data_IF_284448625107
#
_entry.id   IF_284448625107
#
_cell.length_a   1.000
_cell.length_b   1.000
_cell.length_c   1.000
_cell.angle_alpha   90.00
_cell.angle_beta   90.00
_cell.angle_gamma   90.00
#
_symmetry.space_group_name_H-M   'P 1'
#
loop_
_entity.id
_entity.type
_entity.pdbx_description
1 polymer ?
#
# COMPACT_ATOMS: atom_id res chain seq x y z
N UNK A 1 4.99 -3.43 -32.38
CA UNK A 1 4.06 -4.08 -31.65
C UNK A 1 4.78 -4.32 -30.31
N UNK A 2 4.48 -3.96 -29.47
CA UNK A 2 5.34 -3.92 -27.62
C UNK A 2 4.61 -5.37 -27.24
N UNK A 3 5.57 -6.35 -27.23
CA UNK A 3 5.15 -7.33 -26.14
C UNK A 3 4.41 -6.97 -24.81
N UNK A 4 2.70 -6.98 -25.08
CA UNK A 4 2.10 -6.65 -23.57
C UNK A 4 2.70 -7.19 -22.53
N UNK A 5 3.32 -6.32 -21.81
CA UNK A 5 4.15 -6.93 -20.45
C UNK A 5 3.18 -7.27 -19.82
N UNK A 6 3.30 -8.15 -18.83
CA UNK A 6 2.65 -8.45 -17.68
C UNK A 6 1.72 -7.00 -17.06
N UNK A 7 0.35 -6.86 -17.22
CA UNK A 7 -0.27 -5.84 -16.41
C UNK A 7 0.51 -5.09 -15.22
N UNK A 8 0.92 -4.18 -14.90
CA UNK A 8 0.93 -3.44 -13.79
C UNK A 8 0.13 -2.44 -13.07
N UNK A 9 0.43 -2.39 -11.73
CA UNK A 9 -0.26 -1.30 -11.21
C UNK A 9 1.11 -0.99 -10.20
N UNK A 10 1.27 0.50 -10.13
CA UNK A 10 2.12 1.29 -9.09
C UNK A 10 1.34 2.30 -8.68
N UNK A 11 1.64 1.95 -7.26
CA UNK A 11 0.81 2.93 -6.02
C UNK A 11 1.76 3.58 -5.00
N UNK A 12 1.88 5.25 -5.64
CA UNK A 12 2.60 6.02 -4.17
C UNK A 12 1.66 6.43 -3.40
N UNK A 13 2.02 6.41 -1.98
CA UNK A 13 1.05 6.58 -1.15
C UNK A 13 1.81 7.22 0.55
N UNK A 14 3.03 7.27 -0.15
CA UNK A 14 4.04 7.87 1.19
C UNK A 14 3.90 9.43 0.83
N UNK A 15 3.01 9.96 -0.02
CA UNK A 15 3.25 11.22 0.04
C UNK A 15 1.46 11.35 -0.37
N UNK A 16 1.58 12.29 -2.01
CA UNK A 16 0.37 12.38 -2.56
C UNK A 16 0.65 11.15 -3.18
N UNK A 17 -1.06 10.66 -2.98
CA UNK A 17 -1.62 9.52 -3.85
C UNK A 17 -1.87 10.02 -5.41
N UNK A 18 -0.54 8.72 -5.90
CA UNK A 18 -0.94 8.79 -7.14
C UNK A 18 -1.11 6.74 -7.43
N UNK A 19 -1.93 6.66 -8.23
CA UNK A 19 -2.27 5.18 -8.93
C UNK A 19 -1.54 5.49 -10.00
N UNK A 20 -1.58 4.71 -11.02
CA UNK A 20 -0.78 4.02 -12.03
C UNK A 20 -1.00 2.55 -12.92
N UNK A 21 -1.91 2.68 -13.96
CA UNK A 21 -1.92 0.98 -14.11
C UNK A 21 -0.97 1.06 -15.50
N UNK A 22 -0.75 -0.03 -15.80
CA UNK A 22 0.33 -0.34 -17.01
C UNK A 22 1.50 0.66 -17.22
N UNK A 23 1.62 1.47 -16.26
CA UNK A 23 2.50 3.03 -16.79
C UNK A 23 1.87 4.20 -17.13
N UNK A 24 0.15 4.09 -17.17
CA UNK A 24 -0.79 5.31 -17.09
C UNK A 24 -1.12 5.99 -15.97
N UNK A 25 -0.88 6.96 -15.55
CA UNK A 25 -1.67 7.88 -14.36
C UNK A 25 -3.10 7.49 -14.45
N UNK A 26 -3.31 7.28 -13.77
CA UNK A 26 -5.09 7.37 -13.49
C UNK A 26 -5.31 9.24 -12.43
N UNK A 27 -6.10 9.53 -13.00
CA UNK A 27 -6.61 10.93 -12.22
C UNK A 27 -7.50 10.67 -11.21
N UNK A 28 -7.47 11.61 -10.39
CA UNK A 28 -8.35 11.45 -9.16
C UNK A 28 -10.31 11.13 -9.71
N UNK A 29 -10.18 12.31 -10.75
CA UNK A 29 -11.14 11.80 -11.40
C UNK A 29 -11.75 10.51 -12.02
N UNK A 30 -10.99 9.67 -12.45
CA UNK A 30 -11.00 8.40 -12.37
C UNK A 30 -12.10 7.53 -11.64
N UNK A 31 -11.44 7.79 -10.15
CA UNK A 31 -12.06 7.40 -8.96
C UNK A 31 -13.47 7.88 -8.70
N UNK A 32 -14.75 7.44 -9.05
CA UNK A 32 -16.14 7.69 -9.10
C UNK A 32 -16.52 7.23 -8.05
N UNK A 33 -16.15 6.55 -7.30
CA UNK A 33 -16.24 6.26 -6.03
C UNK A 33 -15.04 6.28 -4.82
N UNK A 34 -14.81 7.02 -4.01
CA UNK A 34 -13.71 6.96 -2.80
C UNK A 34 -13.58 5.50 -1.93
N UNK A 35 -15.03 4.41 -1.83
CA UNK A 35 -14.79 3.24 -1.78
C UNK A 35 -14.25 2.10 -2.53
N UNK A 36 -14.22 2.82 -3.79
CA UNK A 36 -13.68 1.84 -4.79
C UNK A 36 -12.16 1.88 -4.42
N UNK A 37 -11.44 2.90 -3.91
CA UNK A 37 -9.71 3.62 -4.41
C UNK A 37 -9.82 3.03 -2.60
N UNK A 38 -10.80 3.32 -1.84
CA UNK A 38 -10.03 2.46 -0.42
C UNK A 38 -9.98 1.14 -0.59
N UNK A 39 -10.79 0.28 -1.16
CA UNK A 39 -11.13 -0.98 -1.41
C UNK A 39 -9.53 -1.23 -2.12
N UNK A 40 -8.68 -0.80 -3.01
CA UNK A 40 -7.75 -0.88 -3.47
C UNK A 40 -6.76 -0.88 -2.45
N UNK A 41 -6.59 0.45 -1.45
CA UNK A 41 -5.50 0.35 -1.01
C UNK A 41 -5.36 -0.55 0.23
N UNK A 42 -6.34 -0.68 0.53
CA UNK A 42 -6.97 -1.69 1.64
C UNK A 42 -6.13 -3.35 1.46
N UNK A 43 -6.76 -3.46 -0.16
CA UNK A 43 -5.54 -5.09 -0.45
C UNK A 43 -4.48 -4.88 -0.82
N UNK A 44 -3.94 -3.81 -1.02
CA UNK A 44 -2.18 -3.09 -0.97
C UNK A 44 -1.48 -3.62 0.22
N UNK A 45 -2.13 -2.86 1.31
CA UNK A 45 -1.95 -3.13 3.26
C UNK A 45 -1.56 -4.81 3.27
N UNK A 46 -2.72 -6.08 2.37
CA UNK A 46 -2.53 -7.28 3.07
C UNK A 46 -2.52 -7.53 1.60
N UNK A 47 -1.33 -8.28 1.42
CA UNK A 47 -1.40 -9.09 0.29
C UNK A 47 -2.01 -10.20 0.07
N UNK A 48 -1.89 -10.88 1.34
CA UNK A 48 -2.74 -12.28 1.91
C UNK A 48 -3.68 -12.39 1.26
N UNK A 49 -4.19 -11.05 1.19
CA UNK A 49 -6.11 -11.11 1.03
C UNK A 49 -6.99 -11.28 2.13
N UNK A 50 -8.03 -10.82 2.34
CA UNK A 50 -8.65 -10.77 2.96
C UNK A 50 -10.36 -10.89 2.97
N UNK A 51 -10.89 -11.82 3.82
CA UNK A 51 -12.13 -12.53 3.84
C UNK A 51 -13.50 -11.35 3.99
N UNK A 52 -14.62 -11.33 2.97
CA UNK A 52 -15.68 -10.54 2.95
C UNK A 52 -15.92 -10.09 4.43
N UNK A 53 -16.09 -10.16 5.70
CA UNK A 53 -16.16 -9.77 7.02
C UNK A 53 -15.26 -9.01 7.00
N UNK A 54 -14.27 -9.63 6.72
CA UNK A 54 -12.86 -8.47 7.55
C UNK A 54 -13.04 -7.19 6.23
N UNK A 55 -13.05 -7.37 4.91
CA UNK A 55 -13.51 -6.02 4.31
C UNK A 55 -14.93 -5.40 4.82
N UNK A 56 -15.77 -5.79 5.24
CA UNK A 56 -16.34 -5.14 5.61
C UNK A 56 -16.66 -4.41 7.03
N UNK A 57 -15.73 -5.14 7.41
CA UNK A 57 -15.44 -4.49 9.31
C UNK A 57 -14.37 -3.01 9.10
N UNK A 58 -13.86 -2.88 7.95
CA UNK A 58 -12.62 -2.21 7.87
C UNK A 58 -13.12 -1.33 6.71
N UNK A 59 -14.16 -1.40 5.85
CA UNK A 59 -14.71 -0.66 4.87
C UNK A 59 -16.37 0.29 5.33
N UNK A 60 -16.94 -0.49 5.61
CA UNK A 60 -18.38 -0.51 6.04
C UNK A 60 -18.45 -0.76 7.72
N UNK A 61 -18.36 -0.55 8.83
CA UNK A 61 -18.03 -0.97 10.44
C UNK A 61 -19.71 -0.45 10.78
N UNK A 62 -20.33 0.02 9.92
CA UNK A 62 -22.08 0.10 10.42
C UNK A 62 -23.11 -0.56 9.45
N UNK A 63 -22.51 -1.30 8.49
CA UNK A 63 -23.28 -1.91 7.60
C UNK A 63 -23.44 -3.20 8.27
N UNK A 64 -25.18 -4.28 8.37
CA UNK A 64 -25.14 -5.19 8.35
C UNK A 64 -24.48 -6.04 7.19
N UNK A 65 -24.54 -7.54 7.15
CA UNK A 65 -24.12 -8.58 6.36
C UNK A 65 -24.88 -8.60 5.27
N UNK A 66 -25.63 -8.20 5.09
CA UNK A 66 -26.69 -8.06 3.77
C UNK A 66 -26.12 -6.98 3.17
N UNK A 67 -26.07 -6.02 3.72
CA UNK A 67 -25.32 -4.71 3.18
C UNK A 67 -24.08 -5.04 3.12
N UNK A 68 -23.23 -5.31 4.05
CA UNK A 68 -21.72 -5.73 3.54
C UNK A 68 -21.40 -6.14 2.07
N UNK A 69 -22.63 -7.23 1.35
CA UNK A 69 -22.12 -8.22 0.48
C UNK A 69 -22.82 -7.48 -1.00
N UNK A 70 -23.92 -6.36 -0.47
CA UNK A 70 -24.45 -6.04 -1.81
C UNK A 70 -22.76 -4.48 -2.14
N UNK A 71 -22.39 -3.51 -0.70
CA UNK A 71 -21.64 -2.82 -0.79
C UNK A 71 -19.98 -3.42 -1.72
N UNK A 72 -19.90 -4.73 -0.83
CA UNK A 72 -18.70 -5.14 -1.19
C UNK A 72 -18.98 -5.47 -3.37
N UNK A 73 -19.78 -5.74 -3.86
CA UNK A 73 -20.06 -6.12 -4.87
C UNK A 73 -19.94 -5.13 -6.07
N UNK A 74 -20.64 -3.58 -5.69
CA UNK A 74 -20.86 -2.90 -6.40
C UNK A 74 -19.30 -2.12 -5.87
N UNK A 75 -18.61 -2.23 -5.41
CA UNK A 75 -17.51 -1.29 -4.96
C UNK A 75 -16.65 -2.17 -5.55
N UNK A 76 -16.19 -3.65 -6.13
CA UNK A 76 -15.36 -4.49 -6.52
C UNK A 76 -15.79 -4.18 -8.43
N UNK A 77 -17.20 -4.25 -8.72
CA UNK A 77 -17.73 -3.72 -10.30
C UNK A 77 -16.46 -2.33 -10.45
N UNK A 78 -17.02 -1.01 -9.46
CA UNK A 78 -15.95 0.37 -9.73
C UNK A 78 -15.06 -0.31 -9.61
N UNK A 79 -14.31 -0.98 -8.93
CA UNK A 79 -12.95 -1.09 -9.09
C UNK A 79 -12.07 -1.65 -10.18
N UNK A 80 -13.00 -2.58 -10.39
CA UNK A 80 -12.58 -3.41 -11.51
C UNK A 80 -12.58 -2.24 -13.11
N UNK A 81 -14.06 -1.80 -13.51
CA UNK A 81 -14.00 -0.77 -14.01
C UNK A 81 -12.96 0.12 -14.00
N UNK A 82 -12.67 1.24 -13.04
CA UNK A 82 -11.66 1.92 -12.93
C UNK A 82 -9.90 1.50 -13.13
N UNK A 83 -9.88 0.24 -13.29
CA UNK A 83 -8.66 -0.61 -13.29
C UNK A 83 -8.44 -0.79 -14.72
N UNK A 84 -9.19 -0.89 -15.20
CA UNK A 84 -9.77 -1.74 -17.03
C UNK A 84 -9.91 -2.82 -17.26
N UNK A 85 -9.54 -3.93 -15.69
CA UNK A 85 -9.74 -5.07 -16.32
C UNK A 85 -10.22 -5.74 -14.80
N UNK A 86 -11.24 -6.51 -15.09
CA UNK A 86 -11.57 -7.65 -14.11
C UNK A 86 -11.25 -8.23 -13.24
N UNK A 87 -9.69 -8.96 -13.80
CA UNK A 87 -8.85 -9.62 -12.88
C UNK A 87 -8.12 -9.07 -12.22
N UNK A 88 -7.69 -8.07 -12.13
CA UNK A 88 -7.03 -7.49 -10.84
C UNK A 88 -7.33 -7.73 -9.52
N UNK A 89 -9.04 -8.51 -9.50
CA UNK A 89 -9.04 -8.66 -8.07
C UNK A 89 -9.36 -9.98 -7.85
N UNK A 90 -8.75 -11.00 -7.58
CA UNK A 90 -9.23 -12.74 -7.18
C UNK A 90 -9.79 -12.86 -6.10
N UNK A 91 -10.61 -14.02 -6.09
CA UNK A 91 -11.54 -14.03 -4.86
C UNK A 91 -11.31 -15.69 -4.99
N UNK A 92 -10.36 -16.07 -4.46
CA UNK A 92 -9.21 -17.84 -3.98
C UNK A 92 -9.63 -17.61 -2.15
N UNK A 93 -9.69 -19.04 -2.50
CA UNK A 93 -9.70 -19.46 -0.67
C UNK A 93 -10.66 -18.80 0.44
N UNK A 94 -11.77 -18.18 0.46
CA UNK A 94 -12.33 -16.98 0.39
C UNK A 94 -11.81 -15.91 1.01
N UNK A 95 -10.62 -15.70 0.57
CA UNK A 95 -10.10 -14.41 0.18
C UNK A 95 -10.20 -13.43 -1.19
N UNK A 96 -10.36 -12.09 -1.06
CA UNK A 96 -10.11 -11.12 -1.76
C UNK A 96 -8.61 -10.79 -1.72
N UNK A 97 -8.26 -10.54 -2.83
CA UNK A 97 -6.28 -10.14 -2.77
C UNK A 97 -6.64 -9.85 -4.54
N UNK A 98 -5.33 -8.67 -4.72
CA UNK A 98 -4.84 -8.23 -5.94
C UNK A 98 -4.53 -9.60 -6.54
N UNK A 99 -4.32 -9.75 -7.78
CA UNK A 99 -3.93 -11.03 -8.56
C UNK A 99 -1.92 -10.99 -8.81
N UNK A 100 -1.98 -12.37 -7.78
CA UNK A 100 -0.80 -12.27 -7.90
C UNK A 100 0.26 -12.40 -9.05
N UNK A 101 -0.42 -12.71 -10.30
CA UNK A 101 -0.18 -12.56 -11.69
C UNK A 101 0.39 -11.73 -12.25
N UNK A 102 0.03 -10.40 -11.61
CA UNK A 102 0.28 -8.81 -12.09
C UNK A 102 1.65 -7.69 -10.92
N UNK A 103 2.20 -7.46 -11.63
CA UNK A 103 3.15 -6.42 -11.17
C UNK A 103 2.16 -5.36 -10.46
N UNK A 104 2.63 -5.48 -9.02
CA UNK A 104 1.99 -4.85 -8.05
C UNK A 104 3.19 -4.04 -7.28
N UNK A 105 3.54 -2.96 -7.72
CA UNK A 105 4.42 -2.13 -6.70
C UNK A 105 3.65 -0.92 -6.16
N UNK A 106 3.89 -1.30 -4.46
CA UNK A 106 3.27 -0.70 -3.68
C UNK A 106 4.49 0.30 -2.72
N UNK A 107 4.29 1.52 -2.70
CA UNK A 107 5.80 2.37 -2.01
C UNK A 107 5.55 1.86 -0.82
N UNK A 108 4.53 1.82 -0.28
CA UNK A 108 4.68 1.90 1.53
C UNK A 108 5.00 0.11 1.91
N UNK A 109 4.76 -0.68 0.86
CA UNK A 109 5.09 -1.92 1.48
C UNK A 109 6.64 -2.20 0.70
N UNK A 110 7.47 -1.43 0.00
CA UNK A 110 8.79 -1.51 -0.99
C UNK A 110 9.16 -0.68 0.66
N UNK A 111 9.22 0.61 0.59
CA UNK A 111 9.59 1.32 1.86
C UNK A 111 9.63 0.25 3.18
N UNK A 112 8.66 -0.73 3.30
CA UNK A 112 8.99 -1.43 4.93
C UNK A 112 9.60 -2.49 4.35
N UNK A 113 9.98 -3.02 3.41
CA UNK A 113 10.78 -4.07 2.86
C UNK A 113 12.41 -3.75 3.16
N UNK A 114 12.17 -2.22 2.86
CA UNK A 114 13.75 -1.63 2.33
C UNK A 114 14.36 -1.65 3.74
N UNK A 115 13.44 -0.55 4.14
CA UNK A 115 13.90 -0.53 6.13
C UNK A 115 14.17 -1.63 6.65
N UNK A 116 13.44 -2.63 6.78
CA UNK A 116 13.71 -3.79 7.56
C UNK A 116 14.91 -4.74 6.67
N UNK A 117 15.51 -4.58 5.55
CA UNK A 117 16.41 -5.21 4.80
C UNK A 117 17.33 -4.58 5.40
N UNK A 118 17.91 -2.84 5.56
CA UNK A 118 18.71 -2.23 5.91
C UNK A 118 18.70 -2.24 7.26
N UNK A 119 18.15 -2.26 8.03
CA UNK A 119 18.03 -2.99 9.71
C UNK A 119 19.30 -4.07 9.83
N UNK A 120 18.41 -5.00 9.20
CA UNK A 120 19.00 -6.18 9.22
C UNK A 120 20.47 -6.40 8.82
N UNK A 121 21.03 -5.98 7.72
CA UNK A 121 22.61 -5.77 7.29
C UNK A 121 22.91 -4.81 7.98
N UNK A 122 22.56 -3.97 8.49
CA UNK A 122 23.40 -3.24 9.36
C UNK A 122 23.91 -3.79 10.58
N UNK A 123 22.60 -4.84 11.26
CA UNK A 123 23.18 -5.31 12.63
C UNK A 123 24.25 -6.50 12.06
N UNK A 124 24.26 -7.09 10.99
CA UNK A 124 24.92 -8.60 10.39
C UNK A 124 26.42 -7.27 10.59
N UNK A 125 26.07 -6.21 9.58
CA UNK A 125 28.09 -5.50 9.43
C UNK A 125 28.40 -5.06 10.47
N UNK A 126 27.53 -4.73 11.52
CA UNK A 126 28.22 -4.34 12.36
C UNK A 126 29.25 -5.92 13.34
N UNK A 127 28.90 -6.66 13.38
CA UNK A 127 28.91 -7.86 14.11
C UNK A 127 30.49 -8.33 13.21
N UNK A 128 30.35 -7.85 11.58
CA UNK A 128 31.54 -8.08 11.22
C UNK A 128 32.90 -7.31 10.83
N UNK A 129 31.99 -5.89 10.63
CA UNK A 129 32.63 -4.91 10.77
C UNK A 129 32.63 -3.80 11.14
N UNK A 130 33.58 -3.33 11.66
CA UNK A 130 33.31 -1.93 13.21
C UNK A 130 32.96 -0.96 12.31
N UNK A 131 32.31 -0.47 11.19
CA UNK A 131 31.38 -0.13 10.39
C UNK A 131 30.23 -0.28 10.01
N UNK A 132 29.10 0.40 10.27
CA UNK A 132 27.84 0.41 9.63
C UNK A 132 27.31 0.96 8.45
N UNK A 133 26.82 0.37 7.55
CA UNK A 133 27.20 0.83 5.68
C UNK A 133 25.65 1.77 5.96
N UNK A 134 25.01 2.77 6.10
CA UNK A 134 24.14 3.04 6.58
C UNK A 134 23.26 4.09 5.29
N UNK A 135 24.24 4.13 3.93
CA UNK A 135 23.45 4.52 2.60
C UNK A 135 22.20 3.41 1.84
N UNK A 136 22.12 1.77 2.15
CA UNK A 136 20.91 1.76 2.02
C UNK A 136 19.88 2.11 3.08
N UNK A 137 20.02 2.22 4.04
CA UNK A 137 18.61 2.82 5.22
C UNK A 137 18.49 4.60 4.90
N UNK A 138 19.25 5.42 4.36
CA UNK A 138 19.10 6.47 3.72
C UNK A 138 18.24 6.41 2.74
N UNK A 139 18.77 5.83 1.76
CA UNK A 139 17.74 5.53 0.56
C UNK A 139 16.03 5.46 0.73
N UNK A 140 16.12 4.23 1.92
CA UNK A 140 15.12 3.97 1.89
C UNK A 140 13.95 4.87 2.55
N UNK A 141 14.72 5.74 3.32
CA UNK A 141 14.09 6.89 4.38
C UNK A 141 13.34 7.89 3.04
N UNK A 142 14.30 8.07 1.91
CA UNK A 142 13.80 8.90 1.12
C UNK A 142 12.22 8.82 0.33
N UNK A 143 11.41 7.56 0.16
CA UNK A 143 10.73 6.95 -0.28
C UNK A 143 9.40 7.64 0.77
N UNK A 144 9.73 7.87 1.66
CA UNK A 144 8.49 8.70 2.87
C UNK A 144 8.27 9.76 2.75
N UNK A 145 7.50 10.65 2.00
CA UNK A 145 7.38 12.18 1.55
C UNK A 145 6.35 12.68 2.48
N UNK A 146 5.66 11.67 3.17
CA UNK A 146 4.64 12.26 4.02
C UNK A 146 3.23 11.33 3.93
N UNK A 147 2.54 11.76 5.31
CA UNK A 147 1.90 10.58 5.87
C UNK A 147 0.49 10.04 4.94
N UNK A 148 0.60 8.16 4.56
CA UNK A 148 -0.58 7.34 4.07
C UNK A 148 -2.01 8.32 4.51
N UNK A 149 -2.74 8.51 3.23
CA UNK A 149 -3.55 9.24 2.95
C UNK A 149 -3.49 10.45 4.17
N UNK A 150 -3.03 10.95 4.09
CA UNK A 150 -2.74 12.58 4.80
C UNK A 150 -4.22 13.26 4.22
N UNK A 151 -5.11 13.89 4.98
CA UNK A 151 -6.07 14.42 4.22
C UNK A 151 -7.64 13.65 3.46
N UNK A 152 -7.38 12.73 3.53
CA UNK A 152 -8.05 11.45 2.69
C UNK A 152 -9.22 10.88 3.80
N UNK A 153 -10.87 11.17 3.40
CA UNK A 153 -11.33 10.84 4.65
C UNK A 153 -11.66 9.52 4.20
N UNK A 154 -10.60 8.68 4.56
CA UNK A 154 -11.14 7.06 4.74
C UNK A 154 -11.71 6.62 6.29
N UNK A 155 -11.94 5.41 5.82
CA UNK A 155 -12.34 5.05 7.28
C UNK A 155 -10.96 4.75 8.69
N UNK A 156 -11.41 4.14 9.82
CA UNK A 156 -10.30 3.93 10.25
C UNK A 156 -9.05 3.10 10.06
N UNK A 157 -9.20 2.21 9.36
CA UNK A 157 -8.64 0.97 9.03
C UNK A 157 -7.25 1.52 8.47
N UNK A 158 -7.32 2.71 8.02
CA UNK A 158 -5.60 3.25 7.59
C UNK A 158 -4.86 4.10 8.23
N UNK A 159 -5.14 4.25 9.80
CA UNK A 159 -4.82 4.60 10.73
C UNK A 159 -3.62 3.24 11.19
N UNK A 160 -3.71 1.94 11.10
CA UNK A 160 -2.52 1.16 11.74
C UNK A 160 -0.97 1.21 10.35
N UNK A 161 -1.83 1.02 8.91
CA UNK A 161 -0.60 1.33 8.29
C UNK A 161 0.55 2.73 8.27
N UNK A 162 -0.78 3.56 8.44
CA UNK A 162 0.07 5.00 8.36
C UNK A 162 0.88 4.86 10.11
N UNK A 163 0.36 4.24 11.03
CA UNK A 163 1.16 4.51 12.20
C UNK A 163 2.50 3.32 12.33
N UNK A 164 1.87 2.49 11.44
CA UNK A 164 3.29 1.05 11.64
C UNK A 164 4.57 2.12 10.52
N UNK A 165 4.13 2.43 9.61
CA UNK A 165 5.30 3.35 8.35
C UNK A 165 5.78 4.44 9.44
N UNK A 166 5.26 5.50 10.29
CA UNK A 166 5.75 6.36 10.84
C UNK A 166 6.48 5.90 11.73
N UNK A 167 6.18 5.31 12.42
CA UNK A 167 7.23 4.24 12.91
C UNK A 167 8.32 3.69 12.67
N UNK A 168 8.16 3.10 11.29
CA UNK A 168 9.93 2.69 10.75
C UNK A 168 10.40 3.86 10.27
N UNK A 169 9.68 4.72 9.25
CA UNK A 169 10.49 5.84 9.58
C UNK A 169 11.06 6.82 10.66
N UNK A 170 10.81 7.05 11.82
CA UNK A 170 10.96 7.53 13.14
C UNK A 170 12.54 6.69 13.43
N UNK A 171 12.22 5.49 13.46
CA UNK A 171 13.24 4.64 13.71
C UNK A 171 14.38 4.54 12.96
N UNK A 172 14.41 4.36 11.80
CA UNK A 172 15.38 4.20 10.43
C UNK A 172 15.87 5.76 10.40
N UNK A 173 15.09 6.99 11.04
CA UNK A 173 15.86 8.01 11.03
C UNK A 173 16.71 8.31 12.26
N UNK A 174 16.35 7.60 13.19
CA UNK A 174 17.40 7.83 14.65
C UNK A 174 18.42 6.96 14.60
N UNK A 175 18.09 5.73 13.88
CA UNK A 175 18.88 4.76 13.36
C UNK A 175 20.53 5.78 12.48
N UNK A 176 20.15 6.54 11.89
CA UNK A 176 21.08 7.15 10.77
C UNK A 176 22.10 8.54 11.93
N UNK A 177 21.50 8.92 12.81
CA UNK A 177 21.93 9.55 13.77
C UNK A 177 21.45 11.52 13.40
N UNK A 178 20.47 11.36 12.42
CA UNK A 178 19.65 12.39 11.73
C UNK A 178 18.70 13.19 12.85
N UNK A 179 18.82 14.21 13.16
CA UNK A 179 17.87 15.15 13.82
C UNK A 179 16.35 14.73 13.11
N UNK A 180 15.55 15.21 13.45
CA UNK A 180 13.69 15.02 12.75
C UNK A 180 13.66 16.09 12.38
N UNK A 181 13.76 16.62 10.93
CA UNK A 181 13.80 18.23 10.17
C UNK A 181 12.21 17.79 10.44
N UNK A 182 11.94 19.35 11.55
CA UNK A 182 10.81 19.84 11.73
C UNK A 182 9.85 20.76 10.42
N UNK A 183 8.74 19.64 9.70
CA UNK A 183 8.24 20.54 8.89
C UNK A 183 7.53 21.51 9.00
#
# INVERSE_FOLDING_TARGET
MRPAGVPSLAVNSLGPLEIAVDGARLPATAWRSPKARELLLFLLCHPVGRTREQLGLALWPDASPAQIKNDLHITLHQLRATLGRPDWIVFEEERYRINPRFGVEFDGLLFEAEVRAAGAAGAAGAALAKTRDTVPLARALERYKGDFLEGAGAGDWHLEPRERWRRLYFEGRFALGEPLRPG
#
